data_IF_139221045816
#
_entry.id   IF_139221045816
#
_cell.length_a   1.000
_cell.length_b   1.000
_cell.length_c   1.000
_cell.angle_alpha   90.00
_cell.angle_beta   90.00
_cell.angle_gamma   90.00
#
_symmetry.space_group_name_H-M   'P 1'
#
loop_
_entity.id
_entity.type
_entity.pdbx_description
1 polymer ?
#
# COMPACT_ATOMS: atom_id res chain seq x y z
N UNK A 1 6.32 3.86 5.07
CA UNK A 1 7.94 4.05 5.17
C UNK A 1 8.54 3.54 3.57
N UNK A 2 8.19 4.25 2.44
CA UNK A 2 8.75 3.73 1.16
C UNK A 2 10.67 2.90 0.68
N UNK A 3 11.34 4.34 1.48
CA UNK A 3 12.68 4.06 1.68
C UNK A 3 13.14 2.79 2.04
N UNK A 4 12.28 2.10 2.04
CA UNK A 4 12.79 0.40 2.85
C UNK A 4 12.75 -0.58 1.29
N UNK A 5 12.32 0.07 0.76
CA UNK A 5 11.67 -0.78 -0.67
C UNK A 5 13.57 -0.77 -1.37
N UNK A 6 13.92 0.48 -1.06
CA UNK A 6 15.18 0.69 -2.07
C UNK A 6 16.48 0.15 -1.52
N UNK A 7 16.26 0.48 -0.22
CA UNK A 7 17.46 -0.32 0.94
C UNK A 7 16.96 -0.83 2.00
N UNK A 8 17.72 -1.88 2.74
CA UNK A 8 17.15 -2.21 4.34
C UNK A 8 17.76 -1.21 5.35
N UNK A 9 17.08 -0.79 5.71
CA UNK A 9 17.74 0.66 6.55
C UNK A 9 18.39 -0.20 8.14
N UNK A 10 19.01 0.91 8.64
CA UNK A 10 19.99 0.26 10.12
C UNK A 10 18.76 0.75 11.18
N UNK A 11 19.00 -0.16 11.86
CA UNK A 11 18.16 0.07 13.13
C UNK A 11 18.01 1.22 14.17
N UNK A 12 18.95 2.15 14.31
CA UNK A 12 19.12 3.52 14.47
C UNK A 12 18.02 4.58 13.55
N UNK A 13 18.13 4.30 12.27
CA UNK A 13 17.21 5.16 11.61
C UNK A 13 15.24 4.75 11.87
N UNK A 14 15.13 3.55 12.26
CA UNK A 14 14.24 3.53 12.88
C UNK A 14 13.55 3.94 14.25
N UNK A 15 14.53 4.05 15.18
CA UNK A 15 14.39 4.44 16.38
C UNK A 15 14.17 6.03 16.11
N UNK A 16 14.89 6.18 15.09
CA UNK A 16 15.06 7.97 15.04
C UNK A 16 13.84 8.48 14.34
N UNK A 17 13.14 7.55 13.67
CA UNK A 17 11.77 7.95 13.32
C UNK A 17 10.86 8.09 13.93
N UNK A 18 10.84 6.92 14.92
CA UNK A 18 9.82 6.49 16.38
C UNK A 18 9.98 8.00 17.22
N UNK A 19 11.28 8.47 17.65
CA UNK A 19 11.35 9.53 18.34
C UNK A 19 10.98 10.46 17.73
N UNK A 20 10.82 10.60 16.55
CA UNK A 20 10.56 11.83 15.51
C UNK A 20 8.91 12.15 16.13
N UNK A 21 8.32 10.79 15.75
CA UNK A 21 6.27 10.88 15.65
C UNK A 21 6.20 10.89 17.30
N UNK A 22 4.11 11.11 17.50
CA UNK A 22 3.65 10.77 18.46
C UNK A 22 3.60 9.63 19.06
N UNK A 23 3.84 9.07 20.27
CA UNK A 23 3.74 7.55 20.92
C UNK A 23 2.63 6.68 20.21
N UNK A 24 1.15 7.42 19.97
CA UNK A 24 0.58 6.71 18.94
C UNK A 24 0.77 6.26 17.48
N UNK A 25 1.35 7.07 16.91
CA UNK A 25 1.75 6.79 15.17
C UNK A 25 2.39 5.26 15.08
N UNK A 26 1.49 5.03 14.19
CA UNK A 26 1.87 3.28 13.67
C UNK A 26 2.44 3.36 12.10
N UNK A 27 3.92 3.02 11.73
CA UNK A 27 4.34 2.34 10.83
C UNK A 27 3.71 1.52 9.80
N UNK A 28 3.55 1.49 8.11
CA UNK A 28 3.40 0.46 7.27
C UNK A 28 5.06 0.69 6.77
N UNK A 29 5.43 -0.94 7.11
CA UNK A 29 7.03 -1.03 6.43
C UNK A 29 7.20 -1.49 4.53
N UNK A 30 7.29 -0.76 4.03
CA UNK A 30 7.32 -1.89 2.74
C UNK A 30 8.54 -2.75 2.31
N UNK A 31 8.18 -3.70 2.40
CA UNK A 31 9.53 -4.79 2.32
C UNK A 31 10.28 -4.50 0.74
N UNK A 32 11.53 -4.89 1.26
CA UNK A 32 12.28 -4.79 0.30
C UNK A 32 12.22 -5.13 -0.96
N UNK A 33 12.46 -4.66 -2.21
CA UNK A 33 12.69 -5.14 -3.16
C UNK A 33 13.46 -6.75 -3.58
N UNK A 34 14.44 -6.46 -3.26
CA UNK A 34 14.77 -8.48 -3.10
C UNK A 34 13.94 -9.11 -3.16
N UNK A 35 13.43 -9.16 -1.79
CA UNK A 35 11.93 -9.77 -1.01
C UNK A 35 10.80 -10.16 -2.27
N UNK A 36 10.70 -9.10 -3.02
CA UNK A 36 9.44 -9.00 -3.64
C UNK A 36 9.57 -9.34 -5.27
N UNK A 37 10.78 -9.80 -5.42
CA UNK A 37 11.12 -10.03 -6.88
C UNK A 37 11.31 -9.27 -7.94
N UNK A 38 11.14 -7.73 -7.48
CA UNK A 38 12.07 -6.50 -8.44
C UNK A 38 13.04 -6.56 -8.78
N UNK A 39 14.03 -7.01 -8.11
CA UNK A 39 15.17 -6.34 -8.66
C UNK A 39 15.66 -7.90 -9.54
N UNK A 40 16.38 -7.01 -10.48
CA UNK A 40 16.40 -7.70 -11.67
C UNK A 40 18.04 -8.11 -11.69
N UNK A 41 18.11 -9.52 -11.76
CA UNK A 41 19.40 -10.00 -10.81
C UNK A 41 19.23 -11.21 -10.09
N UNK A 42 20.00 -12.43 -10.27
CA UNK A 42 20.22 -13.02 -9.05
C UNK A 42 20.48 -12.70 -7.49
N UNK A 43 19.00 -12.67 -7.18
CA UNK A 43 19.84 -12.34 -5.55
C UNK A 43 20.19 -14.13 -5.27
N UNK A 44 21.54 -13.99 -4.41
CA UNK A 44 21.95 -15.19 -4.97
C UNK A 44 21.11 -16.60 -3.98
N UNK A 45 21.24 -17.41 -5.07
CA UNK A 45 20.95 -19.24 -4.02
C UNK A 45 21.48 -19.27 -3.25
N UNK A 46 20.48 -19.54 -2.04
CA UNK A 46 21.66 -19.96 -0.69
C UNK A 46 21.64 -19.24 0.67
N UNK A 47 22.24 -19.00 1.27
CA UNK A 47 22.26 -18.18 2.56
C UNK A 47 22.20 -16.90 2.29
N UNK A 48 22.30 -16.10 1.11
CA UNK A 48 22.05 -14.13 0.83
C UNK A 48 20.82 -14.12 1.07
N UNK A 49 19.84 -15.21 0.41
CA UNK A 49 18.10 -14.81 0.96
C UNK A 49 18.00 -14.72 2.19
N UNK A 50 18.32 -15.82 3.16
CA UNK A 50 17.91 -15.79 4.25
C UNK A 50 18.42 -14.56 5.12
N UNK A 51 20.16 -14.53 4.95
CA UNK A 51 20.81 -13.29 5.39
C UNK A 51 19.86 -12.16 4.81
N UNK A 52 19.07 -11.94 3.99
CA UNK A 52 18.38 -10.50 3.46
C UNK A 52 16.95 -10.62 4.50
N UNK A 53 16.51 -11.73 4.76
CA UNK A 53 15.21 -11.69 5.65
C UNK A 53 15.79 -11.19 6.95
N UNK A 54 16.75 -11.98 7.50
CA UNK A 54 17.37 -11.21 8.34
C UNK A 54 17.70 -9.92 9.10
N UNK A 55 18.44 -9.63 8.01
CA UNK A 55 18.58 -7.70 8.16
C UNK A 55 17.33 -7.40 8.05
N UNK A 56 16.29 -7.24 7.23
CA UNK A 56 15.20 -7.32 7.04
C UNK A 56 14.28 -6.73 8.34
N UNK A 57 14.56 -8.29 9.15
CA UNK A 57 13.85 -8.54 10.53
C UNK A 57 14.55 -7.68 11.88
N UNK A 58 16.06 -7.78 11.52
CA UNK A 58 16.56 -6.66 12.69
C UNK A 58 15.97 -5.48 12.22
N UNK A 59 15.76 -4.82 10.97
CA UNK A 59 15.44 -3.42 11.34
C UNK A 59 13.98 -3.34 11.70
N UNK A 60 13.61 -4.19 11.32
CA UNK A 60 11.72 -4.00 11.97
C UNK A 60 11.71 -4.30 13.78
N UNK A 61 13.20 -4.55 14.59
CA UNK A 61 12.80 -4.77 15.95
C UNK A 61 12.27 -3.51 16.42
N UNK A 62 12.89 -2.57 16.47
CA UNK A 62 12.80 -1.59 17.43
C UNK A 62 11.17 -0.84 16.94
N UNK A 63 10.70 -1.39 16.10
CA UNK A 63 8.87 -0.87 15.65
C UNK A 63 7.99 -1.42 16.28
N UNK A 64 8.70 -3.11 16.26
CA UNK A 64 7.93 -4.47 17.40
C UNK A 64 8.12 -4.07 18.40
N UNK A 65 8.95 -3.88 19.05
CA UNK A 65 9.22 -3.82 20.35
C UNK A 65 8.27 -2.20 20.90
N UNK A 66 8.25 -1.79 20.51
CA UNK A 66 7.26 -0.11 20.81
C UNK A 66 6.16 -0.09 20.22
N UNK A 67 5.47 -1.56 19.92
CA UNK A 67 4.57 -1.50 19.61
C UNK A 67 4.05 -0.51 18.01
N UNK A 68 5.24 -0.08 17.37
CA UNK A 68 5.30 0.94 16.50
C UNK A 68 4.40 0.72 15.12
N UNK A 69 4.91 -0.76 14.53
CA UNK A 69 4.43 -1.43 13.39
C UNK A 69 2.99 -2.11 13.15
N UNK A 70 2.53 -1.07 12.29
CA UNK A 70 1.18 -1.34 11.54
C UNK A 70 1.23 -2.71 10.79
N UNK A 71 1.87 -2.87 9.99
CA UNK A 71 1.99 -3.90 9.05
C UNK A 71 3.15 -3.82 8.03
N UNK A 72 3.80 -4.17 7.34
CA UNK A 72 4.79 -4.89 6.40
C UNK A 72 4.25 -5.02 5.16
N UNK A 73 4.12 -3.97 4.10
CA UNK A 73 3.19 -4.08 2.95
C UNK A 73 4.28 -5.06 1.41
N UNK A 74 3.78 -6.23 1.31
CA UNK A 74 4.45 -6.50 0.02
C UNK A 74 4.08 -6.36 -1.07
N UNK A 75 4.07 -5.56 -2.01
CA UNK A 75 3.80 -5.29 -3.06
C UNK A 75 4.45 -6.02 -4.19
N UNK A 76 3.99 -6.84 -5.02
CA UNK A 76 4.52 -7.91 -5.94
C UNK A 76 4.73 -7.08 -7.44
N UNK A 77 5.18 -7.30 -8.09
CA UNK A 77 5.55 -6.57 -9.69
C UNK A 77 4.30 -7.14 -10.51
N UNK A 78 4.20 -6.31 -11.62
CA UNK A 78 3.23 -7.29 -12.65
C UNK A 78 2.99 -7.77 -13.10
N UNK A 79 4.26 -8.59 -13.43
CA UNK A 79 5.03 -9.79 -14.20
C UNK A 79 4.71 -11.13 -12.58
N UNK A 80 4.08 -11.08 -11.45
CA UNK A 80 3.90 -11.58 -10.69
C UNK A 80 2.47 -12.31 -10.85
N UNK A 81 2.20 -13.24 -11.82
CA UNK A 81 1.10 -13.87 -11.73
C UNK A 81 0.55 -14.82 -10.97
N UNK A 82 -0.57 -15.23 -11.59
CA UNK A 82 -1.68 -16.18 -10.30
C UNK A 82 -1.07 -17.69 -10.58
N UNK A 83 0.55 -17.88 -10.89
CA UNK A 83 0.63 -19.18 -11.19
C UNK A 83 1.58 -20.03 -9.80
N UNK A 84 1.24 -21.16 -9.90
CA UNK A 84 1.49 -22.26 -8.52
C UNK A 84 2.83 -21.80 -7.88
N UNK A 85 4.05 -21.38 -8.57
CA UNK A 85 5.10 -20.68 -8.52
C UNK A 85 5.35 -19.77 -7.38
N UNK A 86 4.30 -18.66 -7.85
CA UNK A 86 4.38 -17.85 -7.50
C UNK A 86 3.65 -17.58 -5.81
N UNK A 87 2.64 -18.85 -5.91
CA UNK A 87 1.97 -19.10 -4.18
C UNK A 87 2.47 -19.23 -3.44
N UNK A 88 4.15 -20.35 -4.08
CA UNK A 88 4.78 -21.22 -3.60
C UNK A 88 5.60 -20.11 -2.86
N UNK A 89 6.14 -19.05 -3.72
CA UNK A 89 6.90 -17.71 -3.12
C UNK A 89 6.18 -17.39 -1.92
N UNK A 90 5.08 -17.11 -1.79
CA UNK A 90 4.36 -16.34 -0.82
C UNK A 90 4.39 -17.14 0.54
N UNK A 91 3.81 -18.36 0.12
CA UNK A 91 3.69 -19.39 1.44
C UNK A 91 5.56 -19.11 2.33
N UNK A 92 6.15 -19.21 1.20
CA UNK A 92 7.88 -19.42 1.78
C UNK A 92 8.10 -17.79 2.62
N UNK A 93 7.34 -16.28 2.02
CA UNK A 93 7.79 -15.13 2.17
C UNK A 93 6.59 -15.17 3.59
N UNK A 94 5.76 -15.54 3.71
CA UNK A 94 4.75 -15.97 5.25
C UNK A 94 5.66 -16.77 6.68
N UNK A 95 6.10 -17.58 5.79
CA UNK A 95 7.02 -18.51 6.74
C UNK A 95 8.01 -17.51 7.38
N UNK A 96 8.95 -17.00 6.20
CA UNK A 96 10.14 -16.33 7.36
C UNK A 96 9.25 -15.12 8.02
N UNK A 97 8.58 -14.54 7.26
CA UNK A 97 7.73 -13.22 8.58
C UNK A 97 7.62 -13.95 9.52
N UNK A 98 7.16 -15.04 9.84
CA UNK A 98 6.41 -15.26 11.12
C UNK A 98 5.04 -15.19 11.38
N UNK A 99 5.05 -14.29 12.65
CA UNK A 99 3.72 -14.00 13.57
C UNK A 99 4.05 -12.11 13.08
N UNK A 100 4.89 -11.24 12.14
CA UNK A 100 4.86 -10.29 11.68
C UNK A 100 3.77 -10.14 10.75
N UNK A 101 2.54 -8.84 11.36
CA UNK A 101 1.76 -8.45 10.01
C UNK A 101 2.65 -8.29 8.70
N UNK A 102 1.01 -8.46 7.88
CA UNK A 102 1.96 -8.72 6.41
C UNK A 102 0.84 -7.89 5.17
N UNK A 103 0.85 -7.05 4.53
CA UNK A 103 -0.19 -6.92 3.75
C UNK A 103 0.32 -7.64 2.41
N UNK A 104 -0.46 -7.85 1.62
CA UNK A 104 -0.30 -8.17 0.24
C UNK A 104 -0.99 -7.52 -0.70
N UNK A 105 -0.13 -6.84 -1.30
CA UNK A 105 -0.54 -6.10 -2.99
C UNK A 105 -0.30 -6.91 -4.01
N UNK A 106 -1.11 -7.33 -5.10
CA UNK A 106 -1.10 -7.94 -6.27
C UNK A 106 -1.27 -6.57 -7.31
N UNK A 107 -0.20 -7.02 -8.22
CA UNK A 107 0.06 -5.60 -9.19
C UNK A 107 -0.58 -6.56 -10.72
N UNK A 108 -1.19 -7.91 -10.91
CA UNK A 108 -0.97 -9.04 -12.15
C UNK A 108 -2.90 -9.17 -12.06
N UNK A 109 -3.83 -8.96 -12.98
CA UNK A 109 -5.15 -9.21 -13.09
C UNK A 109 -5.51 -10.62 -12.81
N UNK A 110 -4.62 -11.43 -13.35
CA UNK A 110 -4.62 -13.23 -13.09
C UNK A 110 -5.51 -13.04 -11.70
N UNK A 111 -4.94 -12.80 -10.51
CA UNK A 111 -5.03 -13.42 -9.27
C UNK A 111 -6.61 -12.76 -9.43
N UNK A 112 -7.10 -11.62 -9.43
CA UNK A 112 -8.42 -10.81 -9.35
C UNK A 112 -9.61 -11.68 -10.65
N UNK A 113 -9.17 -12.55 -11.65
CA UNK A 113 -10.22 -13.34 -12.65
C UNK A 113 -10.99 -13.61 -12.11
N UNK A 114 -12.38 -13.89 -12.36
CA UNK A 114 -13.06 -14.38 -12.03
C UNK A 114 -13.42 -15.43 -11.39
N UNK A 115 -12.65 -16.21 -12.23
CA UNK A 115 -11.98 -17.70 -11.65
C UNK A 115 -11.21 -18.12 -10.48
N UNK A 116 -10.17 -16.71 -10.49
CA UNK A 116 -9.66 -16.58 -9.21
C UNK A 116 -9.77 -16.23 -8.00
N UNK A 117 -10.30 -15.11 -8.10
CA UNK A 117 -10.85 -13.89 -7.12
C UNK A 117 -11.30 -14.61 -5.85
N UNK A 118 -11.57 -15.48 -5.41
CA UNK A 118 -12.76 -16.05 -4.08
C UNK A 118 -11.35 -17.03 -3.65
N UNK A 119 -10.69 -17.67 -4.41
CA UNK A 119 -9.13 -18.78 -4.12
C UNK A 119 -8.40 -17.46 -3.85
N UNK A 120 -7.97 -16.91 -4.36
CA UNK A 120 -7.08 -15.58 -3.94
C UNK A 120 -7.65 -14.91 -2.73
N UNK A 121 -8.73 -14.43 -2.16
CA UNK A 121 -9.01 -14.09 -1.03
C UNK A 121 -9.33 -15.17 -0.05
N UNK A 122 -9.76 -16.56 -0.27
CA UNK A 122 -9.31 -17.75 0.66
C UNK A 122 -8.04 -17.99 0.42
N UNK A 123 -7.30 -18.13 -0.48
CA UNK A 123 -5.59 -17.96 0.24
C UNK A 123 -5.03 -16.76 1.33
N UNK A 124 -5.41 -16.02 0.91
CA UNK A 124 -5.00 -14.34 1.97
C UNK A 124 -5.58 -14.90 3.57
N UNK A 125 -6.91 -15.29 3.48
CA UNK A 125 -7.42 -15.62 5.00
C UNK A 125 -6.49 -16.83 5.29
N UNK A 126 -6.68 -17.95 4.80
CA UNK A 126 -5.82 -18.91 5.52
C UNK A 126 -3.72 -19.11 5.65
N UNK A 127 -3.37 -18.22 5.04
CA UNK A 127 -2.36 -17.66 4.96
C UNK A 127 -2.51 -16.85 5.98
N UNK A 128 -3.01 -16.28 6.69
CA UNK A 128 -2.87 -15.04 7.42
C UNK A 128 -1.84 -13.53 6.67
N UNK A 129 -2.33 -13.66 5.00
CA UNK A 129 -2.20 -12.08 4.20
C UNK A 129 -3.21 -11.32 4.77
N UNK A 130 -3.08 -10.15 5.02
CA UNK A 130 -3.61 -9.22 4.94
C UNK A 130 -4.32 -8.37 3.48
N UNK A 131 -5.21 -8.45 2.95
CA UNK A 131 -5.54 -7.55 1.70
C UNK A 131 -5.02 -6.27 1.96
N UNK A 132 -4.68 -5.55 0.58
CA UNK A 132 -3.89 -4.90 0.35
C UNK A 132 -5.37 -4.03 -1.44
N UNK A 133 -6.20 -3.16 -0.40
CA UNK A 133 -7.67 -2.86 -1.60
C UNK A 133 -6.85 -1.68 -2.21
N UNK A 134 -6.78 -1.65 -3.72
CA UNK A 134 -6.00 -1.09 -4.33
C UNK A 134 -7.37 -0.28 -5.17
N UNK A 135 -7.35 1.14 -5.68
CA UNK A 135 -7.83 2.09 -6.07
C UNK A 135 -6.91 2.81 -7.38
N UNK A 136 -6.93 2.17 -8.58
CA UNK A 136 -6.23 2.93 -9.67
C UNK A 136 -7.15 2.80 -11.18
N UNK A 137 -6.83 3.41 -11.63
CA UNK A 137 -7.92 3.70 -12.96
C UNK A 137 -7.78 2.54 -13.67
N UNK A 138 -8.99 2.46 -14.35
CA UNK A 138 -9.19 0.91 -15.03
C UNK A 138 -8.50 1.16 -15.95
N UNK A 139 -7.28 0.95 -16.65
CA UNK A 139 -6.33 1.28 -17.83
C UNK A 139 -6.16 0.08 -18.55
N UNK A 140 -6.59 -1.14 -18.44
CA UNK A 140 -6.92 -2.30 -18.90
C UNK A 140 -5.98 -3.19 -18.60
N UNK A 141 -4.74 -3.42 -19.08
CA UNK A 141 -4.20 -5.15 -18.26
C UNK A 141 -2.88 -3.94 -17.00
N UNK A 142 -2.89 -3.23 -17.23
CA UNK A 142 -1.88 -2.71 -16.56
C UNK A 142 -2.44 -1.73 -14.98
N UNK A 143 -3.71 -2.96 -15.00
CA UNK A 143 -4.26 -1.94 -13.71
C UNK A 143 -5.13 -3.59 -13.33
N UNK A 144 -5.32 -3.52 -11.81
CA UNK A 144 -6.22 -4.56 -10.95
C UNK A 144 -7.55 -3.83 -10.55
N UNK A 145 -8.53 -4.81 -10.66
CA UNK A 145 -9.96 -3.97 -9.95
C UNK A 145 -9.97 -4.01 -8.46
N UNK A 146 -10.81 -2.92 -8.35
CA UNK A 146 -10.90 -2.42 -6.85
C UNK A 146 -11.87 -3.81 -5.98
N UNK A 147 -11.04 -4.47 -5.16
CA UNK A 147 -11.62 -5.40 -4.55
C UNK A 147 -11.76 -5.15 -3.02
N UNK A 148 -12.78 -4.49 -2.85
CA UNK A 148 -13.30 -4.76 -1.32
C UNK A 148 -13.50 -5.35 -0.45
N UNK A 149 -12.65 -6.14 0.08
CA UNK A 149 -13.38 -7.52 0.81
C UNK A 149 -11.50 -7.47 1.84
N UNK A 150 -12.45 -7.98 3.24
CA UNK A 150 -11.07 -8.11 4.27
C UNK A 150 -10.92 -8.88 4.06
N UNK A 151 -9.41 -9.72 4.58
CA UNK A 151 -8.86 -10.91 4.21
C UNK A 151 -8.33 -11.58 5.81
N UNK A 152 -8.61 -10.43 6.90
CA UNK A 152 -8.13 -10.73 8.32
C UNK A 152 -8.42 -10.09 9.01
N UNK A 153 -9.19 -10.23 10.70
CA UNK A 153 -10.11 -9.60 11.46
C UNK A 153 -9.60 -8.41 12.27
N UNK A 154 -7.68 -8.29 12.17
CA UNK A 154 -7.14 -6.98 12.85
C UNK A 154 -7.01 -5.71 11.75
N UNK A 155 -6.82 -5.93 10.84
CA UNK A 155 -6.46 -5.02 9.65
C UNK A 155 -6.27 -5.02 8.17
N UNK A 156 -7.01 -4.16 7.80
CA UNK A 156 -7.09 -4.23 6.17
C UNK A 156 -6.35 -2.63 5.50
N UNK A 157 -5.98 -2.84 4.66
CA UNK A 157 -5.27 -1.59 3.65
C UNK A 157 -5.90 -1.40 2.46
N UNK A 158 -6.05 -0.15 2.47
CA UNK A 158 -6.62 0.47 1.18
C UNK A 158 -5.70 1.03 0.83
N UNK A 159 -5.41 1.59 -0.56
CA UNK A 159 -4.10 1.80 -0.97
C UNK A 159 -4.87 2.83 -2.06
N UNK A 160 -4.76 4.39 -1.79
CA UNK A 160 -5.24 5.11 -3.15
C UNK A 160 -4.41 6.06 -4.05
N UNK A 161 -4.07 5.24 -5.26
CA UNK A 161 -3.62 5.54 -6.35
C UNK A 161 -3.48 6.58 -7.14
N UNK A 162 -4.34 6.77 -7.08
CA UNK A 162 -5.04 7.64 -8.08
C UNK A 162 -5.86 7.15 -9.79
N UNK A 163 -6.78 7.84 -10.15
CA UNK A 163 -7.43 7.53 -11.23
C UNK A 163 -6.58 8.19 -12.80
N UNK A 164 -5.69 8.35 -12.81
CA UNK A 164 -4.96 8.68 -13.73
C UNK A 164 -4.99 8.09 -15.03
N UNK A 165 -6.05 7.14 -15.79
CA UNK A 165 -5.95 6.68 -16.87
C UNK A 165 -4.85 6.89 -18.10
N UNK A 166 -4.63 8.27 -18.52
CA UNK A 166 -4.18 8.31 -19.68
C UNK A 166 -2.42 8.63 -19.23
N UNK A 167 -1.62 9.06 -17.45
CA UNK A 167 -0.61 8.51 -17.42
C UNK A 167 -0.55 7.18 -16.74
N UNK A 168 -1.48 6.10 -16.92
CA UNK A 168 -1.42 4.94 -16.05
C UNK A 168 -0.22 3.91 -16.81
N UNK A 169 -0.34 4.15 -18.01
CA UNK A 169 0.36 2.86 -19.00
C UNK A 169 1.37 3.50 -19.76
N UNK A 170 1.70 4.80 -19.66
CA UNK A 170 2.89 5.62 -20.38
C UNK A 170 4.16 5.41 -19.65
N UNK A 171 4.95 4.36 -19.94
CA UNK A 171 6.13 4.05 -18.99
C UNK A 171 7.20 4.70 -19.66
N UNK A 172 7.22 5.17 -21.10
CA UNK A 172 8.02 5.40 -21.64
C UNK A 172 8.74 7.04 -21.65
N UNK A 173 8.34 7.16 -20.95
CA UNK A 173 8.59 9.34 -20.43
C UNK A 173 9.72 8.92 -19.05
N UNK A 174 10.64 9.69 -19.02
CA UNK A 174 11.53 9.60 -18.03
C UNK A 174 10.84 10.14 -16.61
N UNK A 175 10.01 11.02 -16.84
CA UNK A 175 8.54 11.16 -15.52
C UNK A 175 8.00 10.55 -15.08
N UNK A 176 7.74 9.31 -16.07
CA UNK A 176 6.22 8.58 -16.18
C UNK A 176 5.60 8.68 -14.45
N UNK A 177 6.55 8.18 -13.57
CA UNK A 177 6.23 7.75 -11.93
C UNK A 177 4.81 9.02 -11.52
N UNK A 178 5.88 10.40 -12.07
CA UNK A 178 5.23 12.06 -11.66
C UNK A 178 3.55 12.07 -12.51
N UNK A 179 4.11 11.87 -13.63
CA UNK A 179 2.65 11.50 -14.70
C UNK A 179 1.25 10.24 -13.78
N UNK A 180 1.84 9.48 -13.24
CA UNK A 180 1.52 8.14 -13.47
C UNK A 180 0.54 8.42 -12.06
N UNK A 181 1.31 9.02 -10.63
CA UNK A 181 0.62 9.22 -9.35
C UNK A 181 -0.32 10.71 -9.32
N UNK A 182 -0.20 11.32 -10.46
CA UNK A 182 -0.72 13.03 -10.96
C UNK A 182 -2.40 12.74 -10.65
N UNK A 183 -2.91 12.61 -9.52
CA UNK A 183 -4.35 12.98 -9.48
C UNK A 183 -4.39 13.24 -8.07
N UNK A 184 -5.94 14.59 -8.42
CA UNK A 184 -6.81 14.61 -7.12
C UNK A 184 -8.21 14.57 -6.86
N UNK A 185 -7.92 13.49 -6.26
CA UNK A 185 -9.09 12.84 -5.81
C UNK A 185 -10.28 13.87 -5.51
N UNK A 186 -11.32 13.98 -6.29
CA UNK A 186 -12.48 15.28 -5.82
C UNK A 186 -13.34 14.54 -4.60
N UNK A 187 -14.44 15.54 -4.40
CA UNK A 187 -15.25 14.99 -3.06
C UNK A 187 -16.09 14.09 -2.95
N UNK A 188 -16.63 13.78 -4.68
CA UNK A 188 -17.47 12.95 -5.09
C UNK A 188 -16.75 11.55 -5.28
N UNK A 189 -16.00 11.34 -5.80
CA UNK A 189 -14.62 9.60 -5.43
C UNK A 189 -14.86 9.58 -4.02
N UNK A 190 -14.09 10.78 -3.00
CA UNK A 190 -13.84 10.22 -1.83
C UNK A 190 -15.53 10.03 -1.09
N UNK A 191 -16.58 10.57 -1.63
CA UNK A 191 -18.01 10.00 -1.34
C UNK A 191 -18.03 8.76 -1.30
N UNK A 192 -17.68 8.06 -2.86
CA UNK A 192 -17.86 6.59 -2.78
C UNK A 192 -17.15 5.51 -2.14
N UNK A 193 -15.98 6.55 -1.53
CA UNK A 193 -15.06 5.44 -0.44
C UNK A 193 -15.92 4.90 0.73
N UNK A 194 -16.71 5.92 1.26
CA UNK A 194 -16.96 5.85 2.06
C UNK A 194 -18.10 4.38 2.64
N UNK A 195 -19.27 3.86 1.55
CA UNK A 195 -19.75 2.77 1.89
C UNK A 195 -18.70 1.50 2.33
N UNK A 196 -17.76 1.30 1.36
CA UNK A 196 -16.48 0.75 1.22
C UNK A 196 -15.94 0.44 2.60
N UNK A 197 -15.38 1.70 3.24
CA UNK A 197 -14.76 1.55 4.28
C UNK A 197 -15.46 1.26 5.03
N UNK A 198 -16.70 1.89 4.97
CA UNK A 198 -17.64 1.43 6.71
C UNK A 198 -17.71 -0.58 6.39
N UNK A 199 -18.10 -1.27 5.12
CA UNK A 199 -17.69 -2.28 4.84
C UNK A 199 -16.62 -3.43 5.29
N UNK A 200 -15.42 -2.33 5.23
CA UNK A 200 -14.26 -3.50 5.44
C UNK A 200 -14.08 -2.94 7.06
N UNK A 201 -14.48 -1.86 7.58
CA UNK A 201 -14.51 -1.44 9.05
C UNK A 201 -15.64 -2.41 10.06
N UNK A 202 -16.56 -3.13 9.30
CA UNK A 202 -17.15 -4.81 9.66
C UNK A 202 -16.45 -5.95 10.02
N UNK A 203 -15.75 -5.85 8.87
CA UNK A 203 -14.48 -6.94 8.67
C UNK A 203 -13.68 -7.07 9.45
N UNK A 204 -12.79 -6.09 9.69
CA UNK A 204 -11.30 -6.13 10.21
C UNK A 204 -11.11 -4.62 11.52
N UNK A 205 -10.92 -5.07 12.09
CA UNK A 205 -10.85 -4.15 13.72
C UNK A 205 -10.52 -2.81 13.22
N UNK A 206 -9.34 -2.62 12.21
CA UNK A 206 -8.84 -1.30 12.16
C UNK A 206 -8.35 -1.18 10.09
N UNK A 207 -9.05 -0.34 9.99
CA UNK A 207 -8.51 0.46 8.43
C UNK A 207 -7.53 1.33 7.96
N UNK A 208 -6.25 1.13 7.69
CA UNK A 208 -5.13 1.76 6.93
C UNK A 208 -5.97 2.45 5.54
N UNK A 209 -5.94 3.62 5.40
CA UNK A 209 -5.97 4.28 3.82
C UNK A 209 -4.98 5.08 3.65
N UNK A 210 -4.28 4.60 2.92
CA UNK A 210 -3.00 5.30 2.36
C UNK A 210 -3.01 6.13 1.03
N UNK A 211 -3.07 7.08 0.77
CA UNK A 211 -3.18 8.05 -0.22
C UNK A 211 -1.80 8.13 -0.70
N UNK A 212 -1.85 7.39 -2.70
CA UNK A 212 -0.06 7.15 -3.04
C UNK A 212 -0.45 8.06 -4.04
N UNK A 213 -1.11 8.85 -4.45
CA UNK A 213 -1.10 9.84 -5.33
C UNK A 213 -0.54 11.10 -4.93
N UNK A 214 1.21 11.01 -4.99
CA UNK A 214 1.61 11.78 -4.08
C UNK A 214 2.29 12.67 -4.93
N UNK A 215 2.25 13.22 -6.37
CA UNK A 215 2.36 13.35 -7.69
C UNK A 215 1.63 14.85 -7.48
N UNK A 216 2.26 16.39 -7.22
CA UNK A 216 1.45 17.55 -6.93
C UNK A 216 1.07 17.67 -6.00
N UNK A 217 1.46 16.83 -4.45
CA UNK A 217 1.21 16.90 -3.48
C UNK A 217 -0.58 16.86 -3.08
N UNK A 218 -1.15 16.37 -3.70
CA UNK A 218 -2.09 16.41 -3.42
C UNK A 218 -2.38 15.05 -2.35
N UNK A 219 -1.81 14.26 -1.77
CA UNK A 219 -2.09 13.22 -1.19
C UNK A 219 -2.63 13.31 0.92
N UNK A 220 -1.52 14.01 0.44
CA UNK A 220 -1.72 15.12 2.25
C UNK A 220 -3.37 15.71 1.95
N UNK A 221 -3.30 16.35 0.91
CA UNK A 221 -4.84 17.08 1.06
C UNK A 221 -6.15 15.97 1.36
N UNK A 222 -6.32 15.13 0.12
CA UNK A 222 -7.33 14.29 -0.11
C UNK A 222 -7.22 13.38 1.87
N UNK A 223 -6.45 13.14 2.25
CA UNK A 223 -6.26 12.62 3.20
C UNK A 223 -7.16 13.35 4.09
N UNK A 224 -7.10 14.31 4.45
CA UNK A 224 -7.49 15.02 5.29
C UNK A 224 -8.99 15.46 4.73
N UNK A 225 -9.25 15.55 3.84
CA UNK A 225 -10.47 15.48 3.16
C UNK A 225 -11.55 14.30 3.55
N UNK A 226 -10.95 12.92 3.17
CA UNK A 226 -11.54 11.79 4.02
C UNK A 226 -11.85 11.68 5.25
N UNK A 227 -10.36 12.31 5.94
CA UNK A 227 -10.59 12.12 7.81
C UNK A 227 -11.72 13.23 7.46
N UNK A 228 -12.24 14.35 7.29
CA UNK A 228 -13.70 15.25 7.37
C UNK A 228 -14.97 14.07 7.23
N UNK A 229 -14.97 13.67 6.05
CA UNK A 229 -15.77 12.77 5.49
C UNK A 229 -16.66 11.63 6.53
N UNK A 230 -15.08 11.18 7.00
CA UNK A 230 -15.20 10.32 8.09
C UNK A 230 -15.89 10.40 9.38
N UNK A 231 -15.69 12.06 9.65
CA UNK A 231 -15.96 12.35 10.61
C UNK A 231 -14.82 12.76 12.43
N UNK A 232 -13.28 12.21 11.41
CA UNK A 232 -12.78 12.42 12.05
C UNK A 232 -12.05 13.65 12.59
N UNK A 233 -11.09 14.04 13.67
CA UNK A 233 -10.49 15.39 13.33
C UNK A 233 -8.61 15.21 12.42
N UNK A 234 -8.73 16.21 12.04
CA UNK A 234 -7.60 16.61 10.84
C UNK A 234 -6.42 16.54 12.15
N UNK A 235 -5.19 16.14 11.83
CA UNK A 235 -4.14 16.40 12.83
C UNK A 235 -3.66 17.65 13.42
N UNK A 236 -4.07 18.85 12.34
CA UNK A 236 -3.60 20.22 12.62
C UNK A 236 -5.19 21.12 13.05
N UNK A 237 -6.21 20.04 13.43
CA UNK A 237 -7.40 20.58 13.99
C UNK A 237 -8.38 21.90 12.80
N UNK A 238 -7.74 21.65 11.74
CA UNK A 238 -8.07 23.04 10.18
C UNK A 238 -9.08 21.68 9.73
N UNK A 239 -10.12 22.34 9.85
CA UNK A 239 -11.32 21.73 8.42
C UNK A 239 -10.48 22.36 6.96
N UNK A 240 -10.39 21.23 6.31
CA UNK A 240 -9.53 20.86 5.21
C UNK A 240 -10.18 21.99 4.17
N UNK A 241 -11.93 22.35 3.82
CA UNK A 241 -12.41 23.38 3.56
C UNK A 241 -12.10 24.65 3.50
N UNK A 242 -11.48 24.65 4.99
CA UNK A 242 -11.05 26.32 5.61
C UNK A 242 -10.38 26.59 4.53
N UNK A 243 -9.23 25.73 4.57
CA UNK A 243 -7.50 25.51 4.05
C UNK A 243 -7.24 25.68 2.60
N UNK A 244 -8.44 25.72 1.75
CA UNK A 244 -7.99 25.64 0.26
C UNK A 244 -8.46 27.26 -0.14
N UNK A 245 -7.10 27.56 -0.79
CA UNK A 245 -6.76 28.84 -1.41
C UNK A 245 -8.16 29.41 -2.40
N UNK A 246 -9.46 30.05 -2.31
CA UNK A 246 -10.22 30.65 -2.97
C UNK A 246 -9.99 30.29 -4.74
N UNK A 247 -8.45 30.10 -4.95
CA UNK A 247 -8.34 30.00 -6.40
C UNK A 247 -7.21 29.03 -7.23
N UNK A 248 -7.65 27.88 -7.05
CA UNK A 248 -6.73 27.15 -8.16
C UNK A 248 -7.66 26.72 -9.09
N UNK A 249 -7.73 28.22 -10.13
CA UNK A 249 -8.29 27.83 -11.41
C UNK A 249 -7.55 26.07 -11.90
N UNK A 250 -8.63 25.53 -12.40
CA UNK A 250 -8.04 24.07 -13.52
C UNK A 250 -7.47 24.61 -14.15
N UNK A 251 -6.52 24.64 -14.33
CA UNK A 251 -5.21 24.76 -15.86
C UNK A 251 -6.52 23.75 -16.39
N UNK A 252 -6.99 23.86 -17.62
CA UNK A 252 -7.35 23.36 -18.99
C UNK A 252 -5.87 22.61 -19.47
N UNK A 253 -5.34 21.75 -19.30
CA UNK A 253 -4.46 21.11 -20.15
C UNK A 253 -5.17 20.93 -21.16
N UNK A 254 -4.67 21.79 -22.53
CA UNK A 254 -5.13 21.45 -24.39
C UNK A 254 -4.19 19.97 -25.11
#
# INVERSE_FOLDING_TARGET
IDSTFYAIQSTERMEKWIADTPPTFKFIVKAYQGMTGHQRGSIGIGNKREEMYEAFLAMLQPLIEQDRLATVLFQYPPWFDCMTKHVMVLRATKKRMGDIPCALEFRHQSWWSEAMKEKTLQFMRNEGWMHSVCDEPQAGEGSIPTVAEATHDELTMVRLHGRNAAGWNDTGNENWREVRYLYNYSKQELLEWLPLLNKLQQESRQVYVVFNNNSGGHAAMNAKQLMVLLGQQTPDGRHPVEALPAHIEQLELF
#
